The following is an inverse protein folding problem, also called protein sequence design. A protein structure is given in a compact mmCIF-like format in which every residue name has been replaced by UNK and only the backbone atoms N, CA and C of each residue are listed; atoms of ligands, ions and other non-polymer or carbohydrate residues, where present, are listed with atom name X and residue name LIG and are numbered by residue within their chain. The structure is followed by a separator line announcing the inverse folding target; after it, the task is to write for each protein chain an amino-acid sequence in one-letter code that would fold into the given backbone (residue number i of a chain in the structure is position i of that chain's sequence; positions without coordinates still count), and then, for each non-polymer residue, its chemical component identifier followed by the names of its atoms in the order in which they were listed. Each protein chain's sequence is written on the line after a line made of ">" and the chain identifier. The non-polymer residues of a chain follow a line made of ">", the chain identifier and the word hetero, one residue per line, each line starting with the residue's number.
data_IF_681418387899
#
_entry.id   IF_681418387899
#
_cell.length_a   1.000
_cell.length_b   1.000
_cell.length_c   1.000
_cell.angle_alpha   90.00
_cell.angle_beta   90.00
_cell.angle_gamma   90.00
#
_symmetry.space_group_name_H-M   'P 1'
#
loop_
_entity.id
_entity.type
_entity.pdbx_description
1 polymer ?
#
# COMPACT_ATOMS: atom_id res chain seq x y z
N UNK A 1 12.55 -10.63 -15.53
CA UNK A 1 10.89 -11.34 -15.20
C UNK A 1 10.64 -10.90 -14.09
N UNK A 2 8.95 -10.74 -13.72
CA UNK A 2 8.69 -10.00 -12.35
C UNK A 2 8.93 -11.48 -11.83
N UNK A 3 9.13 -10.84 -10.34
CA UNK A 3 9.25 -11.32 -8.52
C UNK A 3 8.21 -11.45 -8.15
N UNK A 4 7.36 -12.22 -7.74
CA UNK A 4 6.60 -12.49 -6.75
C UNK A 4 7.47 -11.96 -5.27
N UNK A 5 7.15 -11.03 -4.51
CA UNK A 5 7.66 -10.27 -3.00
C UNK A 5 6.58 -10.16 -2.30
N UNK A 6 5.54 -11.03 -2.86
CA UNK A 6 4.06 -10.33 -1.63
C UNK A 6 4.53 -11.15 -0.48
N UNK A 7 5.18 -12.09 -0.06
CA UNK A 7 5.43 -11.88 1.77
C UNK A 7 6.45 -11.02 2.50
N UNK A 8 6.66 -10.41 1.47
CA UNK A 8 7.54 -8.88 2.14
C UNK A 8 6.73 -7.73 2.88
N UNK A 9 5.36 -7.65 2.22
CA UNK A 9 4.40 -7.00 2.68
C UNK A 9 3.53 -7.01 3.71
N UNK A 10 3.94 -6.35 4.40
CA UNK A 10 3.23 -6.27 5.99
C UNK A 10 2.33 -5.36 5.94
N UNK A 11 0.85 -5.27 6.69
CA UNK A 11 0.07 -4.76 6.59
C UNK A 11 -0.03 -4.11 8.01
N UNK A 12 -0.91 -2.76 8.07
CA UNK A 12 -0.95 -2.52 9.73
C UNK A 12 -2.15 -2.22 10.13
N UNK A 13 -2.87 -3.20 10.56
CA UNK A 13 -4.29 -3.31 10.77
C UNK A 13 -4.83 -2.32 11.87
N UNK A 14 -4.12 -2.09 13.02
CA UNK A 14 -4.70 -0.81 13.57
C UNK A 14 -4.75 0.73 13.21
N UNK A 15 -4.06 0.93 11.76
CA UNK A 15 -4.45 1.77 10.99
C UNK A 15 -6.08 1.62 9.93
N UNK A 16 -6.03 0.23 9.72
CA UNK A 16 -6.79 -0.27 8.41
C UNK A 16 -8.39 0.30 9.65
N UNK A 17 -8.29 -0.26 10.87
CA UNK A 17 -9.12 -0.32 11.98
C UNK A 17 -9.62 1.22 12.03
N UNK A 18 -8.15 2.48 12.36
CA UNK A 18 -8.71 3.73 12.64
C UNK A 18 -9.20 4.58 11.45
N UNK A 19 -8.93 3.77 10.27
CA UNK A 19 -9.87 4.41 8.97
C UNK A 19 -10.99 3.76 8.70
N UNK A 20 -11.40 2.69 8.99
CA UNK A 20 -12.58 2.05 8.89
C UNK A 20 -12.37 1.31 7.26
N UNK A 21 -11.13 0.93 7.38
CA UNK A 21 -11.02 -0.05 5.87
C UNK A 21 -10.50 -1.13 6.07
N UNK A 22 -10.27 -2.12 5.13
CA UNK A 22 -9.19 -3.35 4.93
C UNK A 22 -8.99 -3.01 3.78
N UNK A 23 -7.93 -3.26 3.70
CA UNK A 23 -6.83 -4.13 2.75
C UNK A 23 -6.68 -5.36 2.54
N UNK A 24 -7.44 -6.00 0.99
CA UNK A 24 -7.11 -7.18 0.68
C UNK A 24 -6.48 -7.25 -0.24
N UNK A 25 -6.09 -8.74 -0.95
CA UNK A 25 -6.29 -9.06 -2.18
C UNK A 25 -4.86 -8.81 -2.48
N UNK A 26 -3.64 -8.37 -1.73
CA UNK A 26 -2.54 -7.46 -2.11
C UNK A 26 -1.58 -8.75 -2.74
N UNK A 27 -1.37 -8.24 -3.80
CA UNK A 27 0.07 -8.96 -4.20
C UNK A 27 0.79 -7.74 -4.64
N UNK A 28 2.67 -8.20 -4.50
CA UNK A 28 3.62 -7.31 -4.27
C UNK A 28 4.47 -8.36 -5.21
N UNK A 29 4.91 -7.28 -6.44
CA UNK A 29 6.18 -7.64 -7.53
C UNK A 29 7.27 -6.83 -7.42
N UNK A 30 8.19 -7.38 -7.70
CA UNK A 30 9.64 -6.87 -8.19
C UNK A 30 10.29 -6.86 -9.37
N UNK A 31 10.47 -6.03 -10.51
CA UNK A 31 10.93 -6.02 -11.75
C UNK A 31 13.16 -6.37 -11.38
N UNK A 32 13.51 -6.57 -12.84
CA UNK A 32 14.68 -6.10 -12.66
C UNK A 32 15.51 -5.31 -12.43
N UNK A 33 14.86 -3.86 -12.18
CA UNK A 33 15.36 -3.19 -12.00
C UNK A 33 14.94 -2.59 -10.24
N UNK A 34 14.47 -3.38 -9.82
CA UNK A 34 13.92 -3.68 -7.88
C UNK A 34 13.05 -2.51 -8.33
N UNK A 35 12.10 -2.51 -9.47
CA UNK A 35 10.82 -1.20 -9.44
C UNK A 35 9.71 -2.72 -8.73
N UNK A 36 9.04 -1.57 -7.55
CA UNK A 36 7.62 -2.46 -6.87
C UNK A 36 7.08 -2.08 -7.49
N UNK A 37 6.03 -3.24 -7.74
CA UNK A 37 4.55 -2.83 -7.97
C UNK A 37 3.78 -3.71 -6.80
N UNK A 38 2.75 -2.89 -6.64
CA UNK A 38 1.87 -3.20 -4.96
C UNK A 38 0.18 -2.93 -6.00
N UNK A 39 -0.20 -4.03 -5.99
CA UNK A 39 -1.38 -3.95 -6.26
C UNK A 39 -2.54 -4.81 -5.22
N UNK A 40 -3.99 -4.27 -5.04
CA UNK A 40 -4.48 -4.69 -4.43
C UNK A 40 -5.85 -4.36 -4.32
N UNK A 41 -6.56 -4.71 -2.94
CA UNK A 41 -8.16 -3.81 -2.77
C UNK A 41 -8.40 -2.85 -1.71
N UNK A 42 -9.18 -2.08 -1.76
CA UNK A 42 -9.23 -1.14 -0.46
C UNK A 42 -11.09 -1.59 -0.47
N UNK A 43 -11.59 -2.02 0.75
CA UNK A 43 -12.89 -2.52 1.10
C UNK A 43 -13.10 -1.26 2.80
N UNK A 44 -14.23 -0.85 2.40
CA UNK A 44 -14.89 -0.03 3.81
C UNK A 44 -15.44 -1.53 4.46
N UNK A 45 -15.16 -1.14 5.82
CA UNK A 45 -15.66 -2.31 6.89
C UNK A 45 -16.92 -1.76 7.40
N UNK A 46 -17.64 -0.47 7.10
CA UNK A 46 -18.74 -0.27 7.38
C UNK A 46 -19.14 1.11 6.34
N UNK A 47 -20.43 0.88 6.05
CA UNK A 47 -21.01 2.34 5.03
C UNK A 47 -20.29 2.28 3.97
N UNK A 48 -20.98 3.19 2.93
CA UNK A 48 -20.39 2.95 1.11
C UNK A 48 -19.69 4.02 0.91
N UNK A 49 -18.93 5.42 1.65
CA UNK A 49 -18.58 6.42 1.80
C UNK A 49 -17.31 6.64 3.06
N UNK A 50 -16.24 7.50 1.95
CA UNK A 50 -15.24 7.75 3.34
C UNK A 50 -15.80 9.03 3.38
N UNK A 51 -15.29 9.42 5.17
CA UNK A 51 -15.74 10.93 5.68
C UNK A 51 -14.61 12.40 5.04
N UNK A 52 -13.84 11.84 4.43
CA UNK A 52 -12.35 12.76 3.83
C UNK A 52 -11.62 11.82 2.84
N UNK A 53 -10.54 12.45 1.78
CA UNK A 53 -9.55 11.93 1.75
C UNK A 53 -8.58 11.55 2.30
N UNK A 54 -7.81 10.08 1.82
CA UNK A 54 -7.16 9.36 2.63
C UNK A 54 -5.93 9.02 1.48
N UNK A 55 -4.88 8.34 2.19
CA UNK A 55 -3.97 7.94 1.18
C UNK A 55 -3.38 6.52 1.77
N UNK A 56 -3.34 5.82 1.01
CA UNK A 56 -2.50 4.12 0.98
C UNK A 56 -1.22 4.73 0.83
N UNK A 57 -0.19 4.57 1.99
CA UNK A 57 0.98 4.63 2.18
C UNK A 57 1.73 3.26 2.18
N UNK A 58 2.80 3.26 1.46
CA UNK A 58 3.69 1.98 0.87
C UNK A 58 5.02 2.64 1.24
N UNK A 59 5.62 2.15 2.35
CA UNK A 59 6.93 2.33 2.73
C UNK A 59 8.04 0.97 2.64
N UNK A 60 9.04 1.39 2.33
CA UNK A 60 10.41 0.64 2.12
C UNK A 60 11.41 0.43 2.83
N UNK A 61 11.72 -0.55 3.62
CA UNK A 61 12.61 -0.92 4.40
C UNK A 61 13.95 -1.60 4.06
N UNK A 62 14.91 -0.87 4.48
CA UNK A 62 16.22 -1.87 4.16
C UNK A 62 16.59 -3.00 5.79
N UNK A 63 17.46 -4.02 5.46
CA UNK A 63 17.81 -4.86 6.66
C UNK A 63 17.66 -3.89 8.02
N UNK A 64 18.42 -2.59 8.14
CA UNK A 64 18.35 -2.38 8.87
C UNK A 64 17.40 -1.53 10.02
N UNK A 65 16.27 -1.62 9.25
CA UNK A 65 14.69 -1.27 9.48
C UNK A 65 14.81 0.28 9.48
N UNK A 66 15.78 0.43 8.77
CA UNK A 66 15.27 2.73 7.98
C UNK A 66 14.80 2.75 7.01
N UNK A 67 14.01 4.07 6.49
CA UNK A 67 13.10 3.73 5.70
C UNK A 67 14.17 4.54 4.77
N UNK A 68 13.38 3.62 3.25
CA UNK A 68 14.32 3.76 2.05
C UNK A 68 13.70 4.54 1.13
N UNK A 69 12.06 4.52 1.04
CA UNK A 69 11.97 4.62 -0.14
C UNK A 69 10.28 5.01 0.30
N UNK A 70 9.22 5.58 -0.22
CA UNK A 70 7.58 5.77 -0.23
C UNK A 70 6.94 6.15 -1.34
N UNK A 71 6.07 5.48 -1.37
CA UNK A 71 5.05 6.25 -2.25
C UNK A 71 3.31 6.11 -1.67
N UNK A 72 2.38 6.84 -2.61
CA UNK A 72 1.23 6.49 -2.15
C UNK A 72 0.30 6.29 -3.34
N UNK A 73 -1.23 5.82 -2.83
CA UNK A 73 -2.18 5.88 -3.84
C UNK A 73 -3.29 6.57 -3.07
N UNK A 74 -4.00 7.58 -3.79
CA UNK A 74 -4.64 8.76 -3.09
C UNK A 74 -6.12 8.04 -3.41
N UNK A 75 -6.84 7.85 -2.58
CA UNK A 75 -8.31 7.57 -2.10
C UNK A 75 -9.15 8.93 -2.07
N UNK A 76 -10.24 9.26 -3.26
CA UNK A 76 -10.70 10.77 -2.53
C UNK A 76 -12.18 10.10 -2.69
N UNK A 77 -12.38 11.14 -1.50
CA UNK A 77 -13.74 10.62 -0.73
C UNK A 77 -15.10 10.85 -1.95
N UNK A 78 -15.22 11.41 -2.74
CA UNK A 78 -16.20 11.63 -3.83
C UNK A 78 -16.24 10.51 -4.83
N UNK A 79 -15.36 9.90 -5.02
CA UNK A 79 -15.09 9.10 -6.15
C UNK A 79 -14.73 7.46 -5.19
N UNK A 80 -14.91 7.54 -4.16
CA UNK A 80 -14.66 6.16 -3.47
C UNK A 80 -16.25 5.89 -3.09
N UNK A 81 -16.68 4.34 -3.30
CA UNK A 81 -18.37 3.79 -3.05
C UNK A 81 -17.76 2.50 -2.44
N UNK A 82 -17.57 2.14 -1.46
CA UNK A 82 -17.32 0.90 -0.35
C UNK A 82 -16.34 0.19 -1.11
N UNK A 83 -15.27 0.65 -2.60
CA UNK A 83 -14.84 -0.43 -2.61
C UNK A 83 -13.70 0.43 -3.91
N UNK A 84 -12.70 0.48 -4.28
CA UNK A 84 -11.60 0.49 -4.98
C UNK A 84 -10.53 -0.37 -5.04
N UNK A 85 -10.07 -0.33 -6.44
CA UNK A 85 -9.01 -1.08 -6.69
C UNK A 85 -7.41 -0.40 -6.51
N UNK A 86 -6.63 -0.47 -5.94
CA UNK A 86 -4.78 0.19 -5.36
C UNK A 86 -3.94 -0.14 -6.97
N UNK A 87 -3.30 0.75 -6.97
CA UNK A 87 -1.99 0.37 -7.50
C UNK A 87 -1.05 1.55 -7.18
N UNK A 88 -0.07 0.72 -6.32
CA UNK A 88 1.46 1.77 -5.84
C UNK A 88 2.41 1.17 -6.83
N UNK A 89 3.51 2.33 -7.48
CA UNK A 89 4.47 1.82 -8.03
C UNK A 89 5.88 2.73 -7.22
N UNK A 90 6.41 2.11 -6.96
CA UNK A 90 8.04 2.56 -6.27
C UNK A 90 9.10 2.22 -6.91
N UNK A 91 9.62 3.24 -7.36
CA UNK A 91 10.55 3.36 -8.29
C UNK A 91 11.92 3.72 -7.77
N UNK A 92 13.51 3.44 -8.34
CA UNK A 92 14.59 3.81 -8.17
C UNK A 92 15.09 3.41 -6.70
N UNK A 93 15.14 2.28 -6.51
CA UNK A 93 15.45 1.19 -5.21
C UNK A 93 16.96 0.49 -5.49
N UNK A 94 17.61 1.46 -5.15
CA UNK A 94 19.32 0.65 -5.47
C UNK A 94 19.26 -0.78 -4.64
N UNK A 95 18.02 -1.58 -4.15
CA UNK A 95 18.12 -2.67 -3.65
C UNK A 95 17.22 -3.33 -3.15
N UNK A 96 16.45 -4.46 -3.30
CA UNK A 96 15.19 -4.88 -2.71
C UNK A 96 14.99 -4.60 -1.42
N UNK A 97 13.97 -4.48 -1.01
CA UNK A 97 13.21 -4.25 0.47
C UNK A 97 13.56 -5.59 1.05
N UNK A 98 13.78 -4.81 2.78
CA UNK A 98 13.52 -6.03 3.41
C UNK A 98 12.15 -6.68 3.49
N UNK A 99 11.90 -5.45 3.95
CA UNK A 99 9.98 -5.33 4.39
C UNK A 99 9.65 -4.28 4.00
N UNK A 100 8.04 -3.78 3.50
CA UNK A 100 7.03 -3.02 2.69
C UNK A 100 6.24 -3.10 3.76
N UNK A 101 5.59 -1.74 4.56
CA UNK A 101 4.29 -1.51 5.25
C UNK A 101 3.62 -1.09 4.54
N UNK A 102 2.53 -1.41 4.79
CA UNK A 102 1.09 -0.86 3.75
C UNK A 102 0.09 -0.06 4.70
N UNK A 103 -0.64 1.04 5.05
CA UNK A 103 -1.01 1.65 5.82
C UNK A 103 -2.43 2.93 5.00
N UNK A 104 -3.72 2.61 5.93
CA UNK A 104 -4.23 4.08 5.70
C UNK A 104 -3.46 5.19 6.26
N UNK A 105 -3.00 6.89 5.74
CA UNK A 105 -2.71 7.52 6.37
C UNK A 105 -3.90 8.62 6.41
N UNK A 106 -4.09 10.18 6.53
CA UNK A 106 -4.57 11.38 5.90
C UNK A 106 -3.50 11.65 5.13
N UNK A 107 -4.21 12.38 3.84
CA UNK A 107 -3.30 13.43 3.11
C UNK A 107 -2.19 14.25 3.43
#
# INVERSE_FOLDING_TARGET
>A
MAKDITNKLERLEVFEEKFNIDLDGLYCESDENNNIFITGEVHLKEGNELDQDIQILAVCYDDKNRVIKKSEFIIYDNKFFGFEVLQISIYELSQLPNKIRIYPNYL
#
